data_IF_826452542911
#
_entry.id   IF_826452542911
#
_cell.length_a   1.000
_cell.length_b   1.000
_cell.length_c   1.000
_cell.angle_alpha   90.00
_cell.angle_beta   90.00
_cell.angle_gamma   90.00
#
_symmetry.space_group_name_H-M   'P 1'
#
loop_
_entity.id
_entity.type
_entity.pdbx_description
1 polymer ?
#
# COMPACT_ATOMS: atom_id res chain seq x y z
N UNK A 1 -39.73 93.70 10.36
CA UNK A 1 -40.17 93.12 9.44
C UNK A 1 -39.11 91.74 9.00
N UNK A 2 -39.58 90.67 9.08
CA UNK A 2 -41.13 90.06 9.38
C UNK A 2 -41.65 88.96 9.78
N UNK A 3 -42.30 88.93 10.37
CA UNK A 3 -42.93 87.47 10.77
C UNK A 3 -43.32 86.20 9.22
N UNK A 4 -43.40 85.15 10.19
CA UNK A 4 -43.88 83.90 9.62
C UNK A 4 -43.27 82.87 9.91
N UNK A 5 -43.69 82.40 10.68
CA UNK A 5 -44.65 81.25 11.26
C UNK A 5 -44.13 80.27 11.33
N UNK A 6 -44.24 79.15 12.30
CA UNK A 6 -44.40 77.78 12.03
C UNK A 6 -45.23 77.23 10.79
N UNK A 7 -45.25 76.00 10.83
CA UNK A 7 -45.91 74.81 11.66
C UNK A 7 -44.46 73.95 11.96
N UNK A 8 -44.76 73.16 13.20
CA UNK A 8 -44.95 72.38 13.70
C UNK A 8 -45.33 70.64 13.03
N UNK A 9 -44.40 69.95 12.64
CA UNK A 9 -44.64 68.46 12.56
C UNK A 9 -43.82 68.14 13.59
N UNK A 10 -44.40 67.83 14.51
CA UNK A 10 -44.46 66.41 15.16
C UNK A 10 -43.62 65.55 14.20
N UNK A 11 -42.11 65.55 15.07
CA UNK A 11 -41.55 63.99 15.34
C UNK A 11 -42.03 63.02 15.87
N UNK A 12 -43.29 62.44 15.44
CA UNK A 12 -43.60 61.29 15.90
C UNK A 12 -42.87 60.53 15.53
N UNK A 13 -42.17 60.56 17.06
CA UNK A 13 -42.00 59.10 17.58
C UNK A 13 -42.56 58.37 17.81
N UNK A 14 -42.76 57.33 16.27
CA UNK A 14 -43.14 56.32 16.59
C UNK A 14 -42.80 55.19 18.07
N UNK A 15 -43.05 55.55 19.26
CA UNK A 15 -43.07 54.84 20.20
C UNK A 15 -44.05 53.15 19.71
N UNK A 16 -43.01 52.51 19.53
CA UNK A 16 -43.53 51.17 19.47
C UNK A 16 -44.58 50.72 20.52
N UNK A 17 -45.49 50.79 19.78
CA UNK A 17 -46.78 50.36 21.02
C UNK A 17 -46.25 48.99 21.64
N UNK A 18 -46.26 49.30 22.94
CA UNK A 18 -45.79 48.62 23.99
C UNK A 18 -46.15 47.12 23.75
N UNK A 19 -44.94 45.87 23.84
CA UNK A 19 -44.79 44.65 23.75
C UNK A 19 -45.91 44.54 24.76
N UNK A 20 -47.11 45.16 25.66
CA UNK A 20 -47.55 44.84 26.33
C UNK A 20 -49.28 44.34 26.47
N UNK A 21 -49.56 43.52 26.17
CA UNK A 21 -50.53 42.64 26.00
C UNK A 21 -49.40 41.15 25.78
N UNK A 22 -48.79 40.84 26.92
CA UNK A 22 -48.25 39.37 27.19
C UNK A 22 -49.51 38.50 26.75
N UNK A 23 -49.15 37.46 25.61
CA UNK A 23 -50.40 37.01 25.02
C UNK A 23 -50.66 36.28 26.80
N UNK A 24 -52.70 36.82 26.98
CA UNK A 24 -53.56 35.66 28.02
C UNK A 24 -53.02 34.56 27.67
N UNK A 25 -52.44 33.77 29.40
CA UNK A 25 -52.14 32.65 29.37
C UNK A 25 -53.67 31.88 28.73
N UNK A 26 -53.76 30.43 28.53
CA UNK A 26 -54.52 29.55 28.23
C UNK A 26 -55.25 29.71 29.44
N UNK A 27 -54.71 29.59 30.13
CA UNK A 27 -55.18 29.44 31.61
C UNK A 27 -55.91 30.44 32.47
N UNK A 28 -55.30 31.93 32.06
CA UNK A 28 -55.66 32.73 32.22
C UNK A 28 -57.03 33.26 31.18
N UNK A 29 -57.53 33.06 30.16
CA UNK A 29 -58.25 32.65 29.05
C UNK A 29 -59.85 31.84 30.02
N UNK A 30 -58.85 30.34 30.61
CA UNK A 30 -60.01 29.72 31.18
C UNK A 30 -60.39 30.00 32.79
N UNK A 31 -59.71 30.86 33.19
CA UNK A 31 -60.38 31.51 34.65
C UNK A 31 -61.50 32.28 34.39
N UNK A 32 -61.01 33.55 33.04
CA UNK A 32 -61.90 34.86 32.83
C UNK A 32 -63.06 33.94 32.19
N UNK A 33 -63.25 32.93 32.08
CA UNK A 33 -64.34 33.01 31.16
C UNK A 33 -65.99 32.80 31.58
N UNK A 34 -66.63 33.97 31.07
CA UNK A 34 -68.12 34.18 31.72
C UNK A 34 -69.40 32.89 31.08
N UNK A 35 -69.91 32.75 31.89
CA UNK A 35 -71.35 31.44 31.11
C UNK A 35 -72.87 32.17 31.12
N UNK A 36 -73.69 32.36 29.99
CA UNK A 36 -74.46 33.13 30.38
C UNK A 36 -75.38 32.07 31.61
N UNK A 37 -76.48 32.91 32.35
CA UNK A 37 -76.99 31.79 33.10
C UNK A 37 -78.53 32.09 32.87
N UNK A 38 -79.26 30.60 33.09
CA UNK A 38 -80.53 30.40 32.45
C UNK A 38 -81.51 29.72 33.65
N UNK A 39 -82.47 30.00 33.42
CA UNK A 39 -83.32 29.54 34.99
C UNK A 39 -83.07 28.11 35.26
N UNK A 40 -82.53 27.11 34.48
CA UNK A 40 -81.87 26.12 34.78
C UNK A 40 -80.91 25.66 33.92
N UNK A 41 -79.72 24.87 34.83
CA UNK A 41 -78.59 24.94 34.36
C UNK A 41 -77.72 24.06 35.15
N UNK A 42 -76.11 23.75 35.00
CA UNK A 42 -75.45 23.40 35.61
C UNK A 42 -74.92 24.25 37.21
N UNK A 43 -74.62 23.78 38.22
CA UNK A 43 -74.51 24.86 39.29
C UNK A 43 -73.04 25.29 39.17
N UNK A 44 -73.04 26.60 39.44
CA UNK A 44 -71.90 27.74 38.99
C UNK A 44 -71.02 27.07 40.31
N UNK A 45 -70.94 26.69 41.53
CA UNK A 45 -69.92 26.64 42.34
C UNK A 45 -68.92 25.40 41.41
N UNK A 46 -70.08 24.34 40.70
CA UNK A 46 -69.10 22.93 40.21
C UNK A 46 -68.69 23.38 38.90
N UNK A 47 -68.87 24.75 38.21
CA UNK A 47 -68.40 25.06 37.39
C UNK A 47 -67.27 25.86 37.66
N UNK A 48 -67.44 26.82 38.66
CA UNK A 48 -66.10 27.64 38.86
C UNK A 48 -64.88 26.56 39.08
N UNK A 49 -65.14 25.78 40.03
CA UNK A 49 -64.51 24.04 40.81
C UNK A 49 -63.69 23.80 39.44
N UNK A 50 -64.29 23.70 38.45
CA UNK A 50 -64.24 22.61 36.99
C UNK A 50 -62.78 23.37 36.19
N UNK A 51 -63.81 25.08 35.98
CA UNK A 51 -62.91 25.94 35.35
C UNK A 51 -61.27 26.44 36.27
N UNK A 52 -61.05 26.02 37.43
CA UNK A 52 -59.91 26.72 38.07
C UNK A 52 -59.52 25.12 38.04
N UNK A 53 -59.70 23.75 37.82
CA UNK A 53 -59.24 22.31 37.67
C UNK A 53 -58.69 22.35 36.24
N UNK A 54 -59.28 23.37 35.56
CA UNK A 54 -59.04 23.27 33.63
C UNK A 54 -58.01 24.25 33.82
N UNK A 55 -57.89 25.17 34.33
CA UNK A 55 -56.98 26.51 34.35
C UNK A 55 -55.72 26.33 34.73
N UNK A 56 -55.53 24.83 35.99
CA UNK A 56 -54.18 24.84 36.96
C UNK A 56 -53.87 23.46 35.81
N UNK A 57 -54.82 22.49 35.18
CA UNK A 57 -54.32 21.79 34.22
C UNK A 57 -53.36 22.39 33.00
N UNK A 58 -54.00 23.42 32.48
CA UNK A 58 -53.35 24.63 30.97
C UNK A 58 -51.92 24.95 31.55
N UNK A 59 -51.81 25.77 32.98
CA UNK A 59 -50.90 26.23 33.52
C UNK A 59 -49.85 25.04 33.50
N UNK A 60 -49.69 23.90 34.08
CA UNK A 60 -49.15 22.34 34.16
C UNK A 60 -48.72 22.16 32.85
N UNK A 61 -49.52 22.64 31.23
CA UNK A 61 -49.07 22.09 30.34
C UNK A 61 -48.13 23.02 29.36
N UNK A 62 -48.39 24.27 29.95
CA UNK A 62 -47.69 25.41 29.38
C UNK A 62 -46.38 25.39 30.21
N UNK A 63 -46.19 25.26 31.36
CA UNK A 63 -44.86 24.91 32.15
C UNK A 63 -43.97 24.00 31.47
N UNK A 64 -44.43 23.04 30.82
CA UNK A 64 -43.45 22.05 30.45
C UNK A 64 -43.39 22.79 28.89
N UNK A 65 -41.82 22.63 28.23
CA UNK A 65 -41.95 22.50 27.05
C UNK A 65 -42.13 21.81 26.32
N UNK A 66 -42.76 22.23 24.89
CA UNK A 66 -43.56 20.83 24.59
C UNK A 66 -42.48 20.17 23.96
N UNK A 67 -42.58 18.70 23.91
CA UNK A 67 -41.67 17.65 23.90
C UNK A 67 -41.45 17.71 22.51
N UNK A 68 -42.20 18.05 21.40
CA UNK A 68 -41.77 18.37 20.45
C UNK A 68 -40.43 19.24 20.27
N UNK A 69 -40.61 20.66 20.95
CA UNK A 69 -39.17 21.29 21.16
C UNK A 69 -37.50 20.57 21.53
N UNK A 70 -38.16 19.91 22.97
CA UNK A 70 -36.79 18.67 23.49
C UNK A 70 -36.42 17.85 22.39
N UNK A 71 -37.83 17.62 21.39
CA UNK A 71 -37.02 16.17 20.65
C UNK A 71 -36.55 16.83 19.75
N UNK A 72 -36.49 17.88 19.06
CA UNK A 72 -36.26 18.31 17.80
C UNK A 72 -34.65 18.53 18.23
N UNK A 73 -34.58 19.45 19.39
CA UNK A 73 -33.47 19.47 20.07
C UNK A 73 -31.95 18.28 19.81
N UNK A 74 -32.71 17.54 20.50
CA UNK A 74 -31.73 16.07 20.54
C UNK A 74 -31.35 15.41 19.36
N UNK A 75 -32.45 15.54 18.53
CA UNK A 75 -32.22 15.59 16.78
C UNK A 75 -31.20 16.14 16.15
N UNK A 76 -31.30 17.59 16.47
CA UNK A 76 -30.22 18.43 15.68
C UNK A 76 -29.03 18.49 16.94
N UNK A 77 -28.91 17.93 18.06
CA UNK A 77 -27.43 17.48 18.72
C UNK A 77 -26.63 16.11 18.09
N UNK A 78 -27.62 15.18 17.87
CA UNK A 78 -27.42 14.11 17.46
C UNK A 78 -27.62 13.73 16.02
N UNK A 79 -27.50 15.57 15.03
CA UNK A 79 -27.27 15.32 13.57
C UNK A 79 -25.58 15.79 13.80
N UNK A 80 -25.72 16.95 14.88
CA UNK A 80 -24.31 17.61 14.60
C UNK A 80 -23.37 16.41 15.17
N UNK A 81 -23.58 15.99 15.70
CA UNK A 81 -22.54 14.68 16.29
C UNK A 81 -21.93 13.63 15.63
N UNK A 82 -23.20 13.40 14.15
CA UNK A 82 -22.73 12.40 13.42
C UNK A 82 -22.26 12.94 12.21
N UNK A 83 -22.73 14.44 12.04
CA UNK A 83 -21.76 15.27 10.80
C UNK A 83 -20.38 15.25 11.52
N UNK A 84 -20.19 15.31 12.73
CA UNK A 84 -19.03 15.24 13.18
C UNK A 84 -18.09 14.21 13.18
N UNK A 85 -18.36 13.32 13.49
CA UNK A 85 -18.19 11.94 13.74
C UNK A 85 -17.80 11.63 11.93
N UNK A 86 -18.91 11.41 10.73
CA UNK A 86 -18.54 11.52 9.71
C UNK A 86 -17.08 12.32 9.02
N UNK A 87 -17.42 13.37 8.74
CA UNK A 87 -16.11 14.34 8.98
C UNK A 87 -14.67 13.79 9.24
N UNK A 88 -14.46 13.60 10.62
CA UNK A 88 -13.42 13.49 11.38
C UNK A 88 -13.03 11.76 11.03
N UNK A 89 -13.83 11.06 10.45
CA UNK A 89 -13.52 9.47 9.76
C UNK A 89 -13.42 9.64 8.62
N UNK A 90 -13.83 11.17 7.80
CA UNK A 90 -13.32 11.30 6.24
C UNK A 90 -11.65 11.69 6.24
N UNK A 91 -11.37 12.82 7.49
CA UNK A 91 -10.26 13.21 7.49
C UNK A 91 -9.31 12.08 7.90
N UNK A 92 -9.47 11.27 8.64
CA UNK A 92 -8.65 9.74 9.34
C UNK A 92 -8.46 8.80 7.75
N UNK A 93 -9.69 9.20 6.75
CA UNK A 93 -9.44 7.90 5.83
C UNK A 93 -8.74 8.51 4.63
N UNK A 94 -8.47 10.02 4.40
CA UNK A 94 -7.66 10.71 3.78
C UNK A 94 -6.04 10.88 4.04
N UNK A 95 -6.28 11.00 5.45
CA UNK A 95 -4.57 10.63 5.91
C UNK A 95 -4.31 9.19 5.85
N UNK A 96 -4.72 8.15 6.01
CA UNK A 96 -5.00 6.75 5.78
C UNK A 96 -4.42 6.53 4.37
N UNK A 97 -5.16 7.16 3.25
CA UNK A 97 -5.11 6.73 1.89
C UNK A 97 -3.85 7.52 1.98
N UNK A 98 -3.52 9.05 1.84
CA UNK A 98 -1.95 9.66 1.61
C UNK A 98 -0.81 8.85 2.18
N UNK A 99 -1.05 8.69 3.57
CA UNK A 99 0.02 8.14 3.94
C UNK A 99 0.60 6.78 3.51
N UNK A 100 -0.35 6.10 3.29
CA UNK A 100 -0.32 4.63 2.25
C UNK A 100 0.49 5.06 1.11
N UNK A 101 -0.57 5.99 0.15
CA UNK A 101 0.52 6.02 -0.99
C UNK A 101 1.91 6.52 -0.91
N UNK A 102 2.36 7.81 -0.09
CA UNK A 102 3.28 8.27 -0.04
C UNK A 102 4.67 6.51 0.63
N UNK A 103 3.80 6.01 1.17
CA UNK A 103 4.49 4.90 2.07
C UNK A 103 5.11 3.75 1.02
N UNK A 104 4.15 3.58 -0.35
CA UNK A 104 4.31 2.84 -1.23
C UNK A 104 5.18 3.26 -2.31
N UNK A 105 4.89 4.25 -2.49
CA UNK A 105 5.79 5.28 -3.42
C UNK A 105 7.34 5.09 -3.20
N UNK A 106 7.41 5.63 -2.02
CA UNK A 106 9.06 5.50 -1.20
C UNK A 106 9.68 3.62 -0.89
N UNK A 107 8.42 2.82 -0.73
CA UNK A 107 9.38 1.57 -1.12
C UNK A 107 9.51 1.13 -2.72
N UNK A 108 8.65 1.35 -3.56
CA UNK A 108 9.23 1.45 -5.22
C UNK A 108 10.36 2.27 -5.68
N UNK A 109 10.58 3.65 -5.01
CA UNK A 109 11.48 4.01 -5.09
C UNK A 109 12.38 3.17 -4.81
N UNK A 110 13.10 3.11 -3.34
CA UNK A 110 13.65 2.21 -3.05
C UNK A 110 13.51 0.75 -3.68
N UNK A 111 12.71 -0.25 -4.10
CA UNK A 111 13.12 -1.18 -4.98
C UNK A 111 13.97 -1.06 -5.82
N UNK A 112 13.10 0.43 -7.19
CA UNK A 112 13.92 0.53 -8.09
C UNK A 112 15.79 1.04 -7.79
N UNK A 113 15.80 1.68 -6.72
CA UNK A 113 16.85 2.16 -6.96
C UNK A 113 18.29 0.70 -6.41
N UNK A 114 17.63 -0.02 -5.39
CA UNK A 114 18.21 -1.44 -5.23
C UNK A 114 18.62 -2.55 -6.52
N UNK A 115 17.31 -2.26 -7.35
CA UNK A 115 17.29 -3.12 -8.35
C UNK A 115 18.30 -2.80 -9.35
N UNK A 116 18.39 -0.84 -9.69
CA UNK A 116 19.45 -0.65 -10.52
C UNK A 116 20.90 -0.79 -9.90
N UNK A 117 20.67 -0.38 -8.64
CA UNK A 117 22.26 -0.74 -8.33
C UNK A 117 23.15 -2.76 -8.41
N UNK A 118 21.94 -3.22 -8.05
CA UNK A 118 21.76 -5.01 -8.29
C UNK A 118 22.49 -5.28 -9.90
N UNK A 119 21.43 -4.59 -10.64
CA UNK A 119 21.85 -4.65 -11.89
C UNK A 119 23.87 -4.16 -12.47
N UNK A 120 23.79 -2.98 -11.96
CA UNK A 120 25.37 -3.00 -12.16
C UNK A 120 26.36 -3.56 -11.56
N UNK A 121 26.16 -4.04 -10.92
CA UNK A 121 27.32 -4.57 -9.71
C UNK A 121 27.05 -6.06 -10.54
N UNK A 122 26.04 -6.45 -10.70
CA UNK A 122 26.13 -8.01 -12.01
C UNK A 122 26.61 -7.31 -13.35
N UNK A 123 26.43 -6.40 -14.28
CA UNK A 123 27.05 -5.94 -15.13
C UNK A 123 28.30 -5.57 -14.61
N UNK A 124 29.35 -5.05 -13.94
CA UNK A 124 30.82 -5.07 -13.10
C UNK A 124 31.27 -6.03 -13.59
N UNK A 125 30.37 -7.09 -12.30
CA UNK A 125 30.67 -8.73 -12.19
C UNK A 125 31.37 -9.89 -13.37
N UNK A 126 30.22 -9.55 -14.40
CA UNK A 126 30.02 -10.47 -15.71
C UNK A 126 31.27 -9.90 -16.52
N UNK A 127 31.55 -8.50 -16.59
CA UNK A 127 32.58 -7.65 -17.33
C UNK A 127 33.78 -8.42 -16.72
N UNK A 128 34.18 -8.15 -15.38
CA UNK A 128 35.06 -8.53 -14.70
C UNK A 128 35.55 -10.18 -15.43
N UNK A 129 34.47 -10.86 -14.80
CA UNK A 129 34.50 -12.69 -14.89
C UNK A 129 34.74 -12.96 -16.66
N UNK A 130 34.34 -12.07 -17.95
CA UNK A 130 34.49 -12.43 -19.33
C UNK A 130 35.95 -11.75 -19.53
N UNK A 131 36.55 -10.84 -18.76
CA UNK A 131 37.77 -9.89 -18.72
C UNK A 131 38.69 -11.22 -18.64
N UNK A 132 38.81 -12.15 -17.17
CA UNK A 132 39.52 -12.84 -16.67
C UNK A 132 39.72 -14.15 -17.57
N UNK A 133 38.23 -14.92 -18.00
CA UNK A 133 38.27 -15.57 -19.01
C UNK A 133 39.22 -15.51 -20.20
N UNK A 134 39.38 -14.50 -20.58
CA UNK A 134 39.66 -14.32 -21.90
C UNK A 134 41.12 -14.28 -21.51
N UNK A 135 41.70 -13.41 -19.88
CA UNK A 135 42.91 -13.86 -19.92
C UNK A 135 43.70 -15.46 -19.45
N UNK A 136 42.76 -15.70 -18.93
CA UNK A 136 43.08 -17.41 -19.09
C UNK A 136 43.12 -17.82 -20.41
N UNK A 137 42.57 -17.90 -21.30
CA UNK A 137 42.68 -17.95 -22.91
C UNK A 137 43.77 -17.83 -23.09
N UNK A 138 44.31 -16.31 -23.35
CA UNK A 138 45.64 -16.09 -23.38
C UNK A 138 46.60 -16.65 -22.99
N UNK A 139 46.57 -16.96 -21.71
CA UNK A 139 47.62 -17.54 -20.58
C UNK A 139 47.63 -18.95 -21.49
N UNK A 140 47.01 -20.18 -21.55
CA UNK A 140 46.88 -21.33 -21.97
C UNK A 140 47.07 -21.11 -23.08
N UNK A 141 46.58 -20.45 -24.19
CA UNK A 141 47.51 -20.37 -25.29
C UNK A 141 48.96 -20.31 -25.62
N UNK A 142 49.74 -19.39 -24.59
CA UNK A 142 51.15 -19.18 -24.21
C UNK A 142 51.37 -20.51 -23.67
N UNK A 143 51.26 -20.70 -22.86
CA UNK A 143 51.49 -22.00 -21.94
C UNK A 143 51.23 -23.53 -23.23
N UNK A 144 50.73 -23.23 -23.48
CA UNK A 144 50.82 -24.88 -24.77
C UNK A 144 51.90 -24.66 -25.88
N UNK A 145 51.77 -23.06 -26.33
CA UNK A 145 53.01 -22.86 -27.57
C UNK A 145 54.40 -23.10 -26.68
N UNK A 146 54.66 -22.80 -25.35
CA UNK A 146 56.04 -22.28 -24.48
C UNK A 146 56.13 -24.31 -24.24
N UNK A 147 55.03 -25.30 -24.30
CA UNK A 147 55.17 -26.55 -23.93
C UNK A 147 55.45 -26.91 -25.00
N UNK A 148 55.42 -26.98 -26.81
CA UNK A 148 55.06 -27.05 -27.87
C UNK A 148 57.35 -26.97 -28.21
N UNK A 149 56.93 -25.77 -27.58
CA UNK A 149 58.69 -25.31 -28.15
C UNK A 149 59.83 -26.21 -26.98
N UNK A 150 59.59 -26.47 -25.45
CA UNK A 150 60.49 -26.94 -24.56
C UNK A 150 60.17 -29.07 -25.32
N UNK A 151 59.07 -29.05 -26.11
CA UNK A 151 59.31 -30.40 -26.43
C UNK A 151 60.18 -30.71 -27.59
N UNK A 152 60.09 -29.47 -28.29
CA UNK A 152 60.96 -29.30 -29.69
C UNK A 152 62.84 -29.71 -29.43
N UNK A 153 63.06 -28.38 -28.20
CA UNK A 153 64.25 -28.04 -27.44
C UNK A 153 64.72 -30.01 -27.34
N UNK A 154 63.95 -30.45 -26.31
CA UNK A 154 64.17 -31.94 -25.68
C UNK A 154 64.63 -32.66 -27.27
N UNK A 155 63.99 -32.89 -27.86
CA UNK A 155 63.73 -33.82 -29.28
C UNK A 155 65.05 -33.52 -29.77
N UNK A 156 65.16 -32.30 -30.25
CA UNK A 156 66.12 -32.24 -30.77
C UNK A 156 67.46 -32.48 -30.04
N UNK A 157 67.58 -32.08 -28.57
CA UNK A 157 68.72 -32.65 -27.37
C UNK A 157 68.95 -34.04 -27.61
N UNK A 158 67.94 -34.91 -27.82
CA UNK A 158 67.72 -36.25 -27.92
C UNK A 158 68.28 -36.59 -29.22
N UNK A 159 67.91 -35.99 -30.69
CA UNK A 159 68.47 -36.43 -31.55
C UNK A 159 69.84 -36.34 -31.40
N UNK A 160 70.95 -35.06 -31.10
CA UNK A 160 71.79 -34.63 -31.12
C UNK A 160 72.39 -35.50 -30.36
N UNK A 161 72.04 -35.78 -29.20
CA UNK A 161 72.50 -37.50 -28.18
C UNK A 161 73.22 -38.59 -29.09
N UNK A 162 71.67 -38.93 -30.16
CA UNK A 162 71.88 -40.06 -30.72
C UNK A 162 72.66 -40.08 -31.48
N UNK A 163 72.88 -39.22 -32.13
CA UNK A 163 73.61 -38.86 -33.71
C UNK A 163 75.20 -38.76 -32.91
N UNK A 164 75.70 -38.47 -32.25
CA UNK A 164 76.81 -38.45 -30.80
C UNK A 164 76.88 -40.12 -30.85
N UNK A 165 76.49 -40.74 -30.80
CA UNK A 165 76.74 -42.06 -30.11
C UNK A 165 76.44 -42.95 -31.26
N UNK A 166 76.37 -42.37 -32.65
CA UNK A 166 76.42 -43.50 -33.52
C UNK A 166 77.88 -43.52 -34.49
N UNK A 167 78.30 -44.63 -34.66
CA UNK A 167 80.07 -44.75 -35.14
C UNK A 167 79.79 -44.15 -36.80
N UNK A 168 80.24 -43.71 -37.42
CA UNK A 168 80.50 -43.38 -39.27
C UNK A 168 80.53 -44.90 -39.74
N UNK A 169 78.97 -45.15 -39.89
CA UNK A 169 78.42 -46.32 -41.23
C UNK A 169 79.31 -46.04 -42.08
N UNK A 170 80.14 -46.82 -42.33
CA UNK A 170 80.55 -47.18 -44.01
C UNK A 170 79.14 -47.89 -44.61
N UNK A 171 79.20 -47.50 -45.64
CA UNK A 171 77.72 -48.47 -46.05
C UNK A 171 78.78 -49.15 -47.36
N UNK A 172 78.58 -50.55 -47.08
CA UNK A 172 78.64 -51.53 -47.87
C UNK A 172 77.53 -52.54 -47.47
N UNK A 173 76.38 -52.88 -48.44
CA UNK A 173 75.67 -53.90 -48.48
C UNK A 173 74.28 -54.64 -47.16
N UNK A 174 73.74 -55.25 -47.64
CA UNK A 174 72.46 -54.96 -49.16
C UNK A 174 71.07 -54.73 -48.98
N UNK A 175 69.86 -54.54 -49.17
CA UNK A 175 69.12 -54.07 -49.34
C UNK A 175 67.73 -55.17 -48.42
N UNK A 176 67.37 -54.61 -46.93
CA UNK A 176 66.08 -55.79 -46.26
C UNK A 176 65.16 -55.65 -46.85
N UNK A 177 65.06 -56.74 -47.30
CA UNK A 177 63.52 -57.34 -47.78
C UNK A 177 62.69 -56.63 -47.38
N UNK A 178 61.60 -55.59 -47.97
CA UNK A 178 59.57 -55.13 -47.25
C UNK A 178 59.26 -56.87 -47.40
N UNK A 179 58.80 -57.00 -45.99
CA UNK A 179 57.54 -57.87 -45.13
C UNK A 179 56.91 -57.21 -45.31
N UNK A 180 55.45 -57.20 -46.17
CA UNK A 180 54.28 -56.93 -45.63
C UNK A 180 54.22 -57.33 -45.22
N UNK A 181 53.75 -56.70 -43.28
CA UNK A 181 52.86 -57.13 -42.38
C UNK A 181 51.73 -56.18 -42.74
N UNK A 182 50.43 -57.32 -42.96
CA UNK A 182 49.54 -56.93 -42.70
C UNK A 182 49.15 -55.63 -41.65
N UNK A 183 48.15 -54.66 -42.24
CA UNK A 183 47.62 -53.96 -41.55
C UNK A 183 46.54 -54.26 -40.21
N UNK A 184 46.64 -53.69 -38.94
CA UNK A 184 45.56 -53.82 -38.00
C UNK A 184 44.75 -52.97 -38.43
N UNK A 185 43.39 -53.88 -39.20
CA UNK A 185 42.27 -53.36 -38.84
C UNK A 185 42.06 -52.89 -37.48
N UNK A 186 41.85 -51.58 -37.29
CA UNK A 186 41.44 -50.77 -36.10
C UNK A 186 40.08 -49.89 -36.56
N UNK A 187 39.20 -51.02 -36.85
CA UNK A 187 37.72 -51.12 -36.50
C UNK A 187 37.65 -51.03 -34.97
N UNK A 188 37.76 -50.66 -34.08
CA UNK A 188 37.14 -50.79 -32.80
C UNK A 188 36.14 -49.74 -33.35
N UNK A 189 34.64 -50.36 -32.84
CA UNK A 189 33.82 -49.83 -32.63
C UNK A 189 33.88 -49.71 -31.73
N UNK A 190 34.62 -48.49 -30.90
CA UNK A 190 34.09 -48.10 -29.05
C UNK A 190 33.20 -47.26 -29.65
N UNK A 191 32.02 -47.60 -29.67
CA UNK A 191 31.11 -47.15 -28.81
C UNK A 191 31.39 -46.25 -27.62
N UNK A 192 31.71 -45.07 -27.86
CA UNK A 192 31.49 -43.94 -26.65
C UNK A 192 29.89 -43.75 -26.08
N UNK A 193 29.88 -44.37 -25.89
CA UNK A 193 28.80 -44.17 -24.21
C UNK A 193 29.54 -42.86 -23.56
N UNK A 194 28.40 -41.88 -24.69
CA UNK A 194 28.52 -40.62 -23.34
C UNK A 194 28.04 -40.77 -21.80
N UNK A 195 28.65 -41.45 -20.99
CA UNK A 195 28.62 -41.75 -18.95
C UNK A 195 28.14 -39.65 -19.38
N UNK A 196 26.48 -39.69 -18.95
CA UNK A 196 25.79 -39.23 -18.22
C UNK A 196 26.87 -37.94 -17.65
N UNK A 197 26.42 -36.84 -19.00
CA UNK A 197 26.63 -35.08 -18.32
C UNK A 197 26.02 -35.04 -16.84
N UNK A 198 26.69 -34.75 -15.65
CA UNK A 198 25.99 -34.42 -14.99
C UNK A 198 24.91 -33.51 -14.87
N UNK A 199 23.96 -33.42 -15.10
CA UNK A 199 22.92 -32.37 -15.27
C UNK A 199 23.17 -31.73 -13.59
N UNK A 200 23.56 -30.52 -14.06
CA UNK A 200 23.20 -29.47 -12.80
C UNK A 200 22.16 -29.06 -12.65
N UNK A 201 21.31 -29.77 -11.59
CA UNK A 201 19.92 -29.45 -11.57
C UNK A 201 19.98 -28.24 -10.68
N UNK A 202 19.64 -27.20 -11.10
CA UNK A 202 19.60 -25.46 -10.83
C UNK A 202 18.03 -25.78 -10.31
N UNK A 203 18.45 -25.74 -8.77
CA UNK A 203 17.41 -26.49 -7.90
C UNK A 203 16.46 -24.72 -7.59
N UNK A 204 15.32 -24.87 -8.44
CA UNK A 204 14.47 -24.05 -8.86
C UNK A 204 14.24 -23.59 -7.24
N UNK A 205 13.99 -22.72 -6.97
CA UNK A 205 13.29 -22.31 -5.51
C UNK A 205 12.08 -22.58 -5.29
N UNK A 206 12.04 -23.66 -4.50
CA UNK A 206 10.57 -24.17 -4.38
C UNK A 206 9.72 -22.88 -3.88
N UNK A 207 8.41 -23.31 -4.31
CA UNK A 207 7.06 -21.95 -4.23
C UNK A 207 6.93 -22.73 -2.60
N UNK A 208 6.73 -21.45 -1.60
CA UNK A 208 6.73 -21.03 -0.87
C UNK A 208 5.19 -21.68 -0.33
N UNK A 209 5.32 -22.60 0.43
CA UNK A 209 3.82 -23.38 1.33
C UNK A 209 2.51 -22.58 1.00
N UNK A 210 1.90 -21.70 0.61
CA UNK A 210 0.42 -20.82 0.85
C UNK A 210 0.29 -20.88 2.23
N UNK A 211 0.59 -19.68 2.67
CA UNK A 211 0.35 -19.69 4.39
C UNK A 211 -1.39 -19.67 4.32
N UNK A 212 -2.06 -19.94 5.29
CA UNK A 212 -3.17 -20.63 5.72
C UNK A 212 -3.42 -19.26 5.96
N UNK A 213 -4.68 -18.66 5.15
CA UNK A 213 -5.27 -17.55 5.58
C UNK A 213 -5.84 -17.52 7.25
N UNK A 214 -6.08 -16.45 8.37
CA UNK A 214 -6.26 -16.66 9.32
C UNK A 214 -7.40 -17.41 9.96
N UNK A 215 -7.28 -17.61 11.04
CA UNK A 215 -8.38 -17.50 12.34
C UNK A 215 -7.72 -18.41 13.35
N UNK A 216 -7.43 -18.59 14.59
CA UNK A 216 -7.93 -17.87 15.64
C UNK A 216 -8.10 -16.63 16.67
N UNK A 217 -8.61 -16.24 16.81
CA UNK A 217 -8.47 -15.27 18.17
C UNK A 217 -8.21 -15.85 19.56
N UNK A 218 -7.17 -16.00 20.05
CA UNK A 218 -7.30 -16.41 21.27
C UNK A 218 -6.72 -15.38 22.62
N UNK A 219 -7.51 -14.76 23.42
CA UNK A 219 -7.60 -14.34 24.49
C UNK A 219 -7.26 -15.12 25.52
N UNK A 220 -6.16 -15.14 25.98
CA UNK A 220 -6.24 -14.45 28.05
C UNK A 220 -5.28 -13.56 28.44
N UNK A 221 -5.94 -12.58 29.37
CA UNK A 221 -6.57 -13.15 30.62
C UNK A 221 -6.75 -12.03 31.49
#
# INVERSE_FOLDING_TARGET
>A
MSEEQAPDRTEETVATPRRSRARRSAADEVRDAQFPTAMRGYDRAAVDTWCQEIADLVERLEEQPPRDTAVKRALDEVGQETTAILQRAHEAAEEITSRSRSQAEARLERAERETDDALREGEERAQQLEADIAAMWEQRTRLIEELRQLADEVLGAADDALDRMQPPVTSDSPAVVMVEGEEPDLSTDHEMAYEDQPTVEVDAPEPEPDAPRGQDTEAPR
#
